data_IF_363134926040
#
_entry.id   IF_363134926040
#
_cell.length_a   1.000
_cell.length_b   1.000
_cell.length_c   1.000
_cell.angle_alpha   90.00
_cell.angle_beta   90.00
_cell.angle_gamma   90.00
#
_symmetry.space_group_name_H-M   'P 1'
#
loop_
_entity.id
_entity.type
_entity.pdbx_description
1 polymer ?
#
# COMPACT_ATOMS: atom_id res chain seq x y z
N UNK A 1 -4.40 -10.06 30.09
CA UNK A 1 -2.59 -9.97 30.02
C UNK A 1 -2.33 -8.74 29.20
N UNK A 2 -1.57 -8.01 29.85
CA UNK A 2 -1.44 -6.48 29.24
C UNK A 2 -0.81 -6.91 27.56
N UNK A 3 -1.09 -6.18 26.49
CA UNK A 3 -0.63 -6.29 25.32
C UNK A 3 0.14 -5.02 25.41
N UNK A 4 1.46 -5.20 24.76
CA UNK A 4 2.01 -3.59 24.12
C UNK A 4 2.37 -4.22 22.91
N UNK A 5 2.12 -2.90 21.98
CA UNK A 5 2.49 -3.36 20.73
C UNK A 5 3.29 -1.99 19.85
N UNK A 6 4.44 -1.88 19.44
CA UNK A 6 4.96 -1.07 18.78
C UNK A 6 4.17 -1.08 17.16
N UNK A 7 3.72 0.04 17.26
CA UNK A 7 3.13 0.24 15.56
C UNK A 7 3.16 0.81 14.40
N UNK A 8 4.61 1.87 14.71
CA UNK A 8 4.88 2.96 14.16
C UNK A 8 6.12 3.06 14.72
N UNK A 9 7.26 2.99 13.47
CA UNK A 9 8.96 3.91 13.58
C UNK A 9 8.76 4.59 13.06
N UNK A 10 9.12 5.82 13.08
CA UNK A 10 9.26 6.61 12.21
C UNK A 10 11.04 7.46 12.63
N UNK A 11 12.28 7.25 11.92
CA UNK A 11 13.75 7.67 11.64
C UNK A 11 13.51 9.25 11.65
N UNK A 12 14.67 10.04 11.99
CA UNK A 12 14.74 11.34 11.61
C UNK A 12 16.05 11.65 12.06
N UNK A 13 16.55 12.66 11.76
CA UNK A 13 17.69 13.08 12.14
C UNK A 13 18.08 13.48 13.97
N UNK A 14 19.24 12.50 14.23
CA UNK A 14 19.14 12.26 15.51
C UNK A 14 18.11 11.81 16.63
N UNK A 15 17.13 11.44 15.43
CA UNK A 15 16.38 11.42 16.54
C UNK A 15 14.83 10.28 15.88
N UNK A 16 14.03 9.29 16.76
CA UNK A 16 13.15 8.46 16.27
C UNK A 16 11.87 8.25 16.83
N UNK A 17 10.90 8.96 16.12
CA UNK A 17 9.51 8.59 16.78
C UNK A 17 9.36 7.29 16.92
N UNK A 18 8.49 6.87 17.83
CA UNK A 18 8.24 5.48 18.25
C UNK A 18 6.27 5.71 18.19
N UNK A 19 5.71 4.98 17.63
CA UNK A 19 4.42 4.75 18.24
C UNK A 19 3.65 3.80 18.41
N UNK A 20 2.69 3.70 19.63
CA UNK A 20 2.32 2.02 20.08
C UNK A 20 1.05 1.89 20.36
N UNK A 21 0.47 0.75 20.67
CA UNK A 21 -1.01 0.43 21.36
C UNK A 21 -0.87 -0.62 22.62
N UNK A 22 -1.54 -0.22 23.50
CA UNK A 22 -1.44 -0.90 24.53
C UNK A 22 -2.79 -1.42 25.11
N UNK A 23 -3.15 -2.41 25.19
CA UNK A 23 -4.25 -3.22 25.49
C UNK A 23 -4.34 -3.66 26.48
N UNK A 24 -5.31 -3.80 28.01
CA UNK A 24 -5.77 -4.03 29.31
C UNK A 24 -4.61 -3.42 30.18
N UNK A 25 -4.02 -2.40 30.07
CA UNK A 25 -3.22 -1.65 30.27
C UNK A 25 -3.85 -1.05 32.20
N UNK A 26 -3.37 -1.61 33.37
CA UNK A 26 -3.73 -1.46 35.11
C UNK A 26 -2.52 -0.22 35.09
N UNK A 27 -3.48 0.31 36.40
CA UNK A 27 -2.16 1.64 36.66
C UNK A 27 -1.40 1.04 37.52
N UNK A 28 -1.25 0.23 37.84
CA UNK A 28 0.25 -0.42 38.59
C UNK A 28 1.00 -1.11 37.55
N UNK A 29 0.79 -0.54 36.40
CA UNK A 29 1.89 -1.13 35.25
C UNK A 29 2.77 0.08 34.89
N UNK A 30 3.88 0.26 34.87
CA UNK A 30 4.98 1.20 34.54
C UNK A 30 5.30 1.15 32.80
N UNK A 31 4.99 1.65 31.93
CA UNK A 31 5.62 1.41 30.54
C UNK A 31 6.86 1.97 30.63
N UNK A 32 8.15 1.04 29.54
CA UNK A 32 8.65 1.46 29.19
C UNK A 32 9.21 1.53 27.85
N UNK A 33 10.21 2.24 27.45
CA UNK A 33 10.63 2.18 26.03
C UNK A 33 12.29 2.09 26.76
N UNK A 34 12.59 0.63 26.14
CA UNK A 34 14.11 -0.10 26.30
C UNK A 34 14.81 -0.18 24.62
N UNK A 35 16.03 0.70 24.64
CA UNK A 35 16.48 1.24 23.62
C UNK A 35 18.41 0.72 23.61
N UNK A 36 18.98 -0.01 22.58
CA UNK A 36 20.16 -0.11 22.77
C UNK A 36 20.76 0.26 21.48
N UNK A 37 22.04 0.03 21.17
CA UNK A 37 23.12 -0.45 19.63
C UNK A 37 22.99 -1.43 19.22
N UNK A 38 22.49 -2.10 18.27
CA UNK A 38 21.99 -3.49 17.96
C UNK A 38 23.27 -4.10 18.29
N UNK A 39 24.34 -4.15 17.93
CA UNK A 39 25.60 -5.16 18.92
C UNK A 39 25.66 -5.06 20.68
N UNK A 40 24.57 -4.72 21.21
CA UNK A 40 25.14 -4.17 22.84
C UNK A 40 24.49 -5.49 23.40
N UNK A 41 24.66 -5.35 24.65
CA UNK A 41 23.31 -6.70 25.33
C UNK A 41 21.96 -5.61 25.99
N UNK A 42 21.20 -6.38 26.04
CA UNK A 42 20.09 -5.90 26.62
C UNK A 42 20.19 -4.91 28.01
N UNK A 43 20.77 -5.48 28.85
CA UNK A 43 21.34 -5.41 30.42
C UNK A 43 21.69 -4.33 29.92
N UNK A 44 22.98 -3.81 29.05
CA UNK A 44 23.20 -2.00 29.12
C UNK A 44 22.15 -0.96 28.19
N UNK A 45 20.76 -1.93 28.30
CA UNK A 45 19.76 -0.98 27.46
C UNK A 45 19.22 0.14 28.03
N UNK A 46 19.15 1.69 27.41
CA UNK A 46 18.59 2.58 28.28
C UNK A 46 16.75 2.53 28.46
N UNK A 47 16.54 2.54 29.59
CA UNK A 47 15.43 2.60 29.81
C UNK A 47 14.84 3.69 29.80
N UNK A 48 13.44 4.42 29.59
CA UNK A 48 13.09 5.54 29.98
C UNK A 48 11.40 5.15 29.95
N UNK A 49 11.08 5.50 31.05
CA UNK A 49 9.21 5.98 31.29
C UNK A 49 8.63 6.27 30.71
N UNK A 50 7.39 5.89 29.76
CA UNK A 50 6.59 6.55 28.90
C UNK A 50 5.39 6.43 29.27
N UNK A 51 4.33 7.71 28.85
CA UNK A 51 3.01 7.38 29.38
C UNK A 51 2.42 6.43 28.23
N UNK A 52 1.58 5.49 29.07
CA UNK A 52 0.93 4.71 27.90
C UNK A 52 -0.24 5.20 27.46
N UNK A 53 -0.74 6.32 28.25
CA UNK A 53 -2.17 6.97 27.47
C UNK A 53 -1.61 7.94 26.28
N UNK A 54 -0.30 8.11 26.08
CA UNK A 54 0.37 9.29 24.75
C UNK A 54 0.29 8.70 23.82
N UNK A 55 0.19 7.38 23.97
CA UNK A 55 0.77 5.87 21.75
C UNK A 55 2.20 6.20 21.39
N UNK A 56 2.74 7.54 21.86
CA UNK A 56 3.86 7.80 21.36
C UNK A 56 5.04 8.51 21.84
N UNK A 57 5.97 8.63 21.55
CA UNK A 57 7.34 9.23 22.60
C UNK A 57 8.03 9.85 20.96
N UNK A 58 9.07 10.77 21.14
CA UNK A 58 10.11 11.20 20.22
C UNK A 58 11.47 11.00 21.08
N UNK A 59 12.49 9.82 20.50
CA UNK A 59 13.15 9.92 21.09
C UNK A 59 14.76 10.95 20.39
N UNK A 60 15.16 11.78 21.50
CA UNK A 60 16.45 12.64 20.29
C UNK A 60 17.86 12.29 20.93
N UNK A 61 18.63 12.49 20.56
CA UNK A 61 19.93 12.57 21.05
C UNK A 61 20.66 11.13 20.67
N UNK A 62 19.83 10.37 19.40
CA UNK A 62 20.65 8.90 19.19
C UNK A 62 21.48 9.67 17.81
N UNK A 63 22.34 8.40 17.29
CA UNK A 63 23.20 8.20 16.85
C UNK A 63 23.17 7.93 15.42
N UNK A 64 22.88 9.33 14.65
CA UNK A 64 23.02 9.30 12.94
C UNK A 64 23.46 7.42 12.29
N UNK A 65 23.21 7.23 11.76
CA UNK A 65 24.03 6.05 10.77
C UNK A 65 24.30 4.82 11.59
N UNK A 66 23.73 4.72 12.71
CA UNK A 66 23.41 3.66 13.69
C UNK A 66 22.94 2.76 14.09
N UNK A 67 22.51 1.53 13.72
CA UNK A 67 21.20 0.77 13.84
C UNK A 67 21.19 0.41 15.51
N UNK A 68 19.87 0.89 16.05
CA UNK A 68 19.30 0.63 17.27
C UNK A 68 18.09 -0.53 17.45
N UNK A 69 18.53 -1.53 18.41
CA UNK A 69 16.77 -2.07 18.67
C UNK A 69 16.18 -1.57 19.90
N UNK A 70 14.90 -1.69 19.53
CA UNK A 70 14.03 -0.40 20.11
C UNK A 70 12.86 -1.45 21.18
N UNK A 71 12.70 -1.49 22.00
CA UNK A 71 11.55 -2.56 23.08
C UNK A 71 10.38 -1.59 23.74
N UNK A 72 9.28 -1.91 23.70
CA UNK A 72 8.55 -1.81 25.13
C UNK A 72 8.30 -2.38 25.75
N UNK A 73 8.37 -2.45 27.45
CA UNK A 73 8.04 -3.54 28.43
C UNK A 73 7.40 -2.75 29.05
N UNK A 74 5.95 -3.21 29.96
CA UNK A 74 5.47 -3.31 30.96
C UNK A 74 6.11 -4.19 32.33
N UNK A 75 6.12 -2.88 33.10
CA UNK A 75 6.93 -3.26 34.45
C UNK A 75 5.79 -3.58 35.66
N UNK A 76 5.86 -4.12 36.12
CA UNK A 76 4.99 -4.46 37.49
C UNK A 76 5.71 -4.84 38.80
N UNK A 77 5.17 -4.52 39.98
CA UNK A 77 6.02 -4.39 41.44
C UNK A 77 6.72 -6.17 41.30
N UNK A 78 7.72 -5.96 41.69
CA UNK A 78 9.05 -7.03 41.92
C UNK A 78 9.58 -7.72 40.45
N UNK A 79 9.88 -6.86 40.19
CA UNK A 79 10.95 -7.02 38.92
C UNK A 79 10.34 -7.97 37.42
N UNK A 80 8.49 -8.39 37.49
CA UNK A 80 7.92 -8.35 36.78
C UNK A 80 7.56 -7.99 35.74
N UNK A 81 7.73 -8.55 34.31
CA UNK A 81 7.71 -7.74 32.85
C UNK A 81 6.52 -8.59 32.73
N UNK A 82 4.86 -8.52 32.91
CA UNK A 82 3.90 -8.90 32.51
C UNK A 82 3.76 -8.81 31.03
N UNK A 83 4.20 -7.69 30.15
CA UNK A 83 4.13 -8.04 28.68
C UNK A 83 5.63 -7.26 27.88
N UNK A 84 5.93 -7.38 27.30
CA UNK A 84 7.07 -7.34 25.84
C UNK A 84 5.97 -7.03 24.54
N UNK A 85 6.85 -5.74 23.82
CA UNK A 85 6.76 -5.91 22.43
C UNK A 85 7.47 -6.67 21.87
N UNK A 86 7.26 -6.81 20.55
CA UNK A 86 8.47 -7.04 19.72
C UNK A 86 9.39 -6.47 19.31
N UNK A 87 10.52 -6.91 19.30
CA UNK A 87 12.12 -5.56 19.47
C UNK A 87 12.02 -5.11 17.64
N UNK A 88 11.96 -4.24 17.83
CA UNK A 88 11.84 -3.04 16.33
C UNK A 88 13.44 -2.94 16.02
N UNK A 89 14.00 -2.90 15.06
CA UNK A 89 15.17 -2.08 14.19
C UNK A 89 14.72 -0.52 14.22
N UNK A 90 16.20 0.48 14.32
CA UNK A 90 15.71 1.35 13.64
C UNK A 90 17.54 2.26 13.23
N UNK A 91 17.46 2.72 11.37
CA UNK A 91 18.57 3.16 11.62
C UNK A 91 17.89 4.67 11.79
N UNK A 92 18.79 5.87 12.07
CA UNK A 92 18.34 7.36 12.04
C UNK A 92 19.45 8.10 11.25
N UNK A 93 19.00 9.07 11.02
CA UNK A 93 19.53 9.62 9.69
C UNK A 93 19.03 11.26 8.94
N UNK A 94 19.88 12.01 8.42
CA UNK A 94 18.71 12.54 7.69
C UNK A 94 17.62 12.22 6.85
N UNK A 95 16.51 12.70 6.44
CA UNK A 95 15.63 12.01 5.54
C UNK A 95 15.22 13.20 4.50
N UNK A 96 14.43 12.62 3.76
CA UNK A 96 13.78 14.12 3.19
C UNK A 96 12.78 13.51 3.17
N UNK A 97 12.31 15.12 4.06
CA UNK A 97 10.74 15.41 4.49
C UNK A 97 10.49 13.89 5.63
N UNK A 98 9.05 14.23 6.01
CA UNK A 98 8.48 13.32 6.98
C UNK A 98 8.07 12.27 6.75
N UNK A 99 8.82 11.27 7.51
CA UNK A 99 8.95 9.39 7.78
C UNK A 99 7.31 9.43 8.57
N UNK A 100 6.26 8.71 7.38
CA UNK A 100 5.09 7.98 7.45
C UNK A 100 5.59 6.65 8.25
N UNK A 101 6.10 6.09 7.98
CA UNK A 101 6.42 4.77 8.36
C UNK A 101 7.87 4.03 8.13
N UNK A 102 8.56 3.11 8.90
CA UNK A 102 9.90 2.77 8.31
C UNK A 102 10.04 0.96 9.03
N UNK A 103 10.30 0.68 7.93
CA UNK A 103 10.38 -1.01 8.39
C UNK A 103 12.13 -1.32 7.86
N UNK A 104 12.98 -1.63 9.18
CA UNK A 104 14.12 -1.61 8.98
C UNK A 104 14.68 -3.19 8.24
N UNK A 105 15.55 -2.66 7.22
CA UNK A 105 15.53 -4.11 5.95
C UNK A 105 15.88 -5.64 7.15
N UNK A 106 16.36 -5.54 8.22
CA UNK A 106 16.58 -6.55 8.81
C UNK A 106 15.38 -6.74 10.41
N UNK A 107 14.45 -6.14 10.11
CA UNK A 107 13.13 -5.89 11.17
C UNK A 107 12.21 -7.40 10.36
N UNK A 108 12.21 -8.33 10.91
CA UNK A 108 11.74 -9.57 11.05
C UNK A 108 10.07 -9.69 11.20
N UNK A 109 9.55 -8.53 12.24
CA UNK A 109 8.44 -8.40 12.84
C UNK A 109 6.71 -8.52 11.59
N UNK A 110 7.04 -8.23 10.90
CA UNK A 110 5.92 -8.31 9.91
C UNK A 110 6.08 -9.62 8.76
N UNK A 111 7.10 -10.51 9.22
CA UNK A 111 8.16 -11.53 8.06
C UNK A 111 6.66 -12.54 7.23
N UNK A 112 5.71 -12.38 8.19
CA UNK A 112 4.57 -13.80 7.68
C UNK A 112 4.07 -12.78 6.11
N UNK A 113 3.81 -11.63 6.07
CA UNK A 113 3.78 -10.98 4.58
C UNK A 113 5.15 -10.50 3.67
N UNK A 114 5.88 -9.80 4.98
CA UNK A 114 7.44 -9.43 4.19
C UNK A 114 7.94 -8.59 5.10
N UNK A 115 8.98 -7.77 4.51
CA UNK A 115 9.59 -6.44 5.60
C UNK A 115 10.36 -5.67 4.80
N UNK A 116 9.40 -4.70 3.91
CA UNK A 116 9.73 -4.04 2.99
C UNK A 116 8.23 -3.52 3.26
N UNK A 117 8.31 -1.76 2.83
CA UNK A 117 7.07 -0.55 2.84
C UNK A 117 7.09 -0.75 1.35
N UNK A 118 5.96 -1.26 0.38
CA UNK A 118 5.52 -1.11 -1.33
C UNK A 118 4.44 -0.31 -1.13
N UNK A 119 3.90 0.00 -2.44
CA UNK A 119 2.73 0.16 -2.99
C UNK A 119 2.21 1.52 -2.16
N UNK A 120 2.81 2.52 -2.31
CA UNK A 120 2.28 3.86 -1.65
C UNK A 120 0.42 4.12 -2.15
N UNK A 121 -0.10 4.46 -0.83
CA UNK A 121 -1.20 4.65 -1.48
C UNK A 121 -1.74 6.55 -0.71
N UNK A 122 -1.90 7.06 -0.76
CA UNK A 122 -2.76 8.50 -0.06
C UNK A 122 -4.02 9.31 -0.53
N UNK A 123 -4.71 9.70 0.10
CA UNK A 123 -5.71 10.38 0.58
C UNK A 123 -6.52 11.55 1.14
N UNK A 124 -7.20 11.99 0.99
CA UNK A 124 -7.07 13.10 1.77
C UNK A 124 -9.13 12.85 2.38
N UNK A 125 -9.50 12.88 3.02
CA UNK A 125 -10.35 12.98 3.66
C UNK A 125 -11.24 14.52 3.65
N UNK A 126 -12.50 14.27 3.55
CA UNK A 126 -13.28 15.47 3.79
C UNK A 126 -13.33 16.94 4.91
N UNK A 127 -12.51 16.13 6.10
CA UNK A 127 -12.26 16.85 6.98
C UNK A 127 -10.81 17.58 6.62
N UNK A 128 -10.33 16.75 6.22
CA UNK A 128 -8.90 17.55 5.73
C UNK A 128 -7.88 16.88 6.16
N UNK A 129 -7.78 15.52 6.68
CA UNK A 129 -7.00 14.20 6.95
C UNK A 129 -6.81 13.99 6.35
N UNK A 130 -5.36 13.55 6.25
CA UNK A 130 -4.27 12.33 5.18
C UNK A 130 -4.13 11.85 5.97
N UNK A 131 -4.65 10.31 4.88
CA UNK A 131 -4.14 9.13 5.00
C UNK A 131 -3.72 8.22 3.90
N UNK A 132 -2.47 7.72 4.47
CA UNK A 132 -1.35 7.14 4.33
C UNK A 132 -1.56 5.73 4.20
N UNK A 133 -1.32 4.67 3.32
CA UNK A 133 -0.81 3.09 3.23
C UNK A 133 0.15 2.97 2.67
N UNK A 134 0.78 1.72 2.93
CA UNK A 134 1.76 1.01 2.17
C UNK A 134 1.43 -0.57 2.73
N UNK A 135 1.67 -1.51 1.83
CA UNK A 135 1.40 -2.79 1.50
C UNK A 135 3.30 -3.51 2.49
N UNK A 136 3.06 -4.55 3.07
CA UNK A 136 4.28 -5.16 3.59
C UNK A 136 4.76 -6.15 2.54
N UNK A 137 5.78 -5.82 1.47
CA UNK A 137 6.30 -6.58 0.52
C UNK A 137 7.40 -7.60 1.10
N UNK A 138 7.11 -9.01 0.70
CA UNK A 138 8.74 -9.35 0.51
C UNK A 138 8.62 -10.24 -0.69
N UNK A 139 9.57 -10.75 -1.80
CA UNK A 139 9.37 -11.27 -2.81
C UNK A 139 9.16 -13.38 -2.27
N UNK A 140 8.25 -13.96 -2.68
CA UNK A 140 7.74 -15.02 -1.74
C UNK A 140 7.23 -15.40 -0.78
N UNK A 141 6.90 -14.21 0.12
CA UNK A 141 6.22 -14.32 1.52
C UNK A 141 4.60 -13.96 1.24
N UNK A 142 3.94 -13.94 2.46
CA UNK A 142 2.32 -14.01 2.23
C UNK A 142 2.09 -12.30 1.35
N UNK A 143 2.41 -11.82 1.58
CA UNK A 143 1.96 -10.92 0.99
C UNK A 143 0.72 -10.04 0.39
N UNK A 144 0.06 -9.81 2.05
CA UNK A 144 -1.05 -9.86 2.17
C UNK A 144 -1.53 -8.53 3.41
N UNK A 145 -0.67 -7.77 3.80
CA UNK A 145 -0.57 -7.37 5.15
C UNK A 145 -0.71 -5.53 4.67
N UNK A 146 -1.16 -4.87 4.64
CA UNK A 146 -1.14 -3.09 4.54
C UNK A 146 -1.12 -2.83 6.44
N UNK A 147 -0.56 -1.55 6.07
CA UNK A 147 -1.12 -0.27 7.32
C UNK A 147 -1.48 0.94 6.82
N UNK A 148 -2.09 1.45 7.15
CA UNK A 148 -2.63 2.75 7.17
C UNK A 148 -2.31 3.69 8.46
N UNK A 149 -1.72 4.57 8.43
CA UNK A 149 -1.70 6.12 9.12
C UNK A 149 -2.06 6.83 8.67
N UNK A 150 -2.28 7.96 9.65
CA UNK A 150 -3.40 9.29 9.55
C UNK A 150 -2.53 10.60 10.43
N UNK A 151 -2.71 11.89 9.23
CA UNK A 151 -2.20 12.94 9.75
C UNK A 151 -3.53 14.36 9.74
N UNK A 152 -3.80 14.56 10.69
CA UNK A 152 -4.79 15.56 11.08
C UNK A 152 -4.26 17.45 11.05
N UNK A 153 -2.90 17.32 11.05
CA UNK A 153 -2.21 18.28 11.06
C UNK A 153 -1.23 18.57 9.63
N UNK A 154 -2.07 18.18 8.73
CA UNK A 154 -1.43 18.83 7.33
C UNK A 154 -0.27 17.99 7.13
N UNK A 155 0.28 16.60 7.44
CA UNK A 155 0.96 15.71 6.88
C UNK A 155 2.52 16.16 7.70
N UNK A 156 2.49 17.07 9.05
CA UNK A 156 3.39 17.15 9.88
C UNK A 156 3.68 16.41 11.33
N UNK A 157 2.50 15.23 11.38
CA UNK A 157 2.40 14.05 11.89
C UNK A 157 1.60 13.15 11.92
N UNK A 158 2.27 11.81 12.19
CA UNK A 158 0.98 10.94 11.23
C UNK A 158 1.79 9.67 12.84
N UNK A 159 0.34 8.92 12.58
CA UNK A 159 -0.13 8.09 13.24
C UNK A 159 -0.83 6.77 12.58
N UNK A 160 -0.46 5.68 13.53
CA UNK A 160 -0.74 4.62 13.06
C UNK A 160 -2.28 4.55 13.48
N UNK A 161 -3.10 3.71 12.18
CA UNK A 161 -4.69 4.37 11.86
C UNK A 161 -4.90 2.55 12.20
N UNK A 162 -4.98 1.70 11.27
CA UNK A 162 -5.40 0.81 11.22
C UNK A 162 -4.42 -0.72 10.24
N UNK A 163 -4.77 -1.86 10.42
CA UNK A 163 -3.97 -2.68 9.52
C UNK A 163 -4.80 -3.78 9.08
N UNK A 164 -5.01 -3.99 7.40
CA UNK A 164 -6.06 -4.81 6.82
C UNK A 164 -5.30 -5.94 6.37
N UNK A 165 -5.62 -7.04 6.54
CA UNK A 165 -5.75 -8.53 6.22
C UNK A 165 -6.57 -9.12 5.92
N UNK A 166 -6.56 -10.05 4.56
CA UNK A 166 -5.89 -10.00 3.40
C UNK A 166 -5.48 -8.74 2.93
N UNK A 167 -4.66 -7.88 2.67
CA UNK A 167 -4.57 -6.82 1.64
C UNK A 167 -2.97 -6.87 0.86
N UNK A 168 -3.21 -5.94 -0.35
CA UNK A 168 -1.98 -6.06 -0.66
C UNK A 168 -2.36 -5.03 -1.85
N UNK A 169 -1.15 -4.34 -2.54
CA UNK A 169 -1.12 -3.49 -3.64
C UNK A 169 -2.68 -2.56 -3.61
N UNK A 170 -3.04 -2.01 -2.19
CA UNK A 170 -4.21 -1.51 -1.66
C UNK A 170 -3.83 0.31 -2.09
N UNK A 171 -5.70 0.39 -2.84
CA UNK A 171 -5.91 2.03 -3.18
C UNK A 171 -6.54 2.61 -1.89
N UNK A 172 -6.19 3.41 -1.63
CA UNK A 172 -7.23 4.20 -0.70
C UNK A 172 -8.20 5.39 -1.79
N UNK A 173 -9.39 5.47 -1.35
CA UNK A 173 -10.57 6.44 -2.06
C UNK A 173 -11.12 7.04 -1.30
N UNK A 174 -11.47 7.80 -1.11
CA UNK A 174 -13.28 8.91 -0.39
C UNK A 174 -14.04 8.49 -1.22
N UNK A 175 -15.33 8.22 -1.32
CA UNK A 175 -16.43 7.74 -2.30
C UNK A 175 -17.92 8.13 -1.54
N UNK A 176 -18.14 8.61 -2.00
CA UNK A 176 -19.70 9.21 -1.66
C UNK A 176 -19.93 9.00 0.40
N UNK A 177 -18.98 10.01 1.30
CA UNK A 177 -19.34 9.62 2.53
C UNK A 177 -18.22 8.70 3.26
N UNK A 178 -18.03 7.88 2.84
CA UNK A 178 -16.88 7.07 3.81
C UNK A 178 -15.66 6.68 2.55
N UNK A 179 -15.09 6.19 3.09
CA UNK A 179 -13.58 5.16 3.26
C UNK A 179 -13.62 4.05 2.05
N UNK A 180 -12.82 4.36 1.10
CA UNK A 180 -12.62 2.84 0.57
C UNK A 180 -10.95 1.99 0.39
N UNK A 181 -11.37 0.63 0.18
CA UNK A 181 -9.69 -0.17 -0.09
C UNK A 181 -9.92 -0.60 -1.02
N UNK A 182 -9.38 -0.40 -2.18
CA UNK A 182 -9.47 -1.43 -2.88
C UNK A 182 -7.86 -2.03 -3.53
N UNK A 183 -8.36 -3.69 -3.21
CA UNK A 183 -6.77 -4.69 -3.11
C UNK A 183 -6.94 -5.41 -3.75
N UNK A 184 -5.49 -6.30 -3.94
CA UNK A 184 -5.83 -7.49 -4.06
C UNK A 184 -5.64 -8.40 -2.74
N UNK A 185 -6.05 -9.67 -2.33
CA UNK A 185 -5.63 -10.02 -0.96
C UNK A 185 -4.74 -10.77 -1.32
N UNK A 186 -3.80 -10.87 -1.79
CA UNK A 186 -1.83 -11.06 -1.93
C UNK A 186 -2.17 -11.21 -3.53
N UNK A 187 -0.61 -11.20 -3.48
CA UNK A 187 -0.13 -11.90 -5.03
C UNK A 187 -0.95 -12.60 -5.85
N UNK A 188 -1.37 -12.08 -6.98
CA UNK A 188 -2.46 -12.68 -8.12
C UNK A 188 -3.88 -13.18 -6.94
N UNK A 189 -3.89 -13.10 -5.66
CA UNK A 189 -5.32 -12.98 -5.00
C UNK A 189 -6.16 -12.52 -5.87
N UNK A 190 -7.66 -12.82 -5.16
CA UNK A 190 -9.05 -12.12 -5.43
C UNK A 190 -8.98 -10.84 -5.63
N UNK A 191 -9.55 -10.26 -6.16
CA UNK A 191 -9.18 -8.71 -6.32
C UNK A 191 -10.93 -8.09 -5.27
N UNK A 192 -10.19 -7.45 -4.45
CA UNK A 192 -10.92 -7.12 -3.02
C UNK A 192 -11.34 -5.73 -2.71
N UNK A 193 -12.67 -5.31 -2.26
CA UNK A 193 -12.99 -4.17 -1.85
C UNK A 193 -13.40 -4.03 -0.25
N UNK A 194 -12.85 -2.87 0.55
CA UNK A 194 -13.42 -2.56 2.23
C UNK A 194 -14.16 -1.53 1.98
N UNK A 195 -15.01 -1.13 2.86
CA UNK A 195 -15.43 0.31 3.34
C UNK A 195 -14.90 0.38 4.82
N UNK A 196 -15.08 1.96 5.64
CA UNK A 196 -14.22 2.08 6.47
C UNK A 196 -15.59 3.64 6.60
N UNK A 197 -16.21 3.75 7.66
CA UNK A 197 -17.29 4.59 8.24
C UNK A 197 -16.57 5.58 8.86
N UNK A 198 -15.58 5.77 9.35
CA UNK A 198 -15.00 6.24 10.81
C UNK A 198 -13.49 6.73 10.23
N UNK A 199 -13.59 6.81 8.80
CA UNK A 199 -11.94 7.23 8.55
C UNK A 199 -10.85 6.68 8.67
N UNK A 200 -11.38 4.83 8.50
CA UNK A 200 -10.24 4.57 8.44
C UNK A 200 -9.95 3.65 9.88
N UNK A 201 -10.36 4.01 11.34
CA UNK A 201 -10.17 2.90 12.11
C UNK A 201 -10.54 1.50 12.22
N UNK A 202 -11.85 1.06 11.58
CA UNK A 202 -12.62 0.21 11.58
C UNK A 202 -12.72 -0.15 9.71
N UNK A 203 -13.02 -1.01 9.42
CA UNK A 203 -13.05 -1.65 8.24
C UNK A 203 -14.53 -3.11 7.86
N UNK A 204 -14.79 -2.83 7.12
CA UNK A 204 -15.70 -4.29 6.68
C UNK A 204 -14.88 -5.07 6.36
N UNK A 205 -15.51 -6.71 6.81
CA UNK A 205 -15.22 -7.87 5.58
C UNK A 205 -14.76 -7.27 4.45
N UNK A 206 -13.68 -8.15 3.86
CA UNK A 206 -14.02 -7.96 1.95
C UNK A 206 -14.67 -8.29 1.44
N UNK A 207 -15.46 -7.77 0.46
CA UNK A 207 -16.48 -8.01 -0.57
C UNK A 207 -15.12 -8.54 -1.78
N UNK A 208 -15.51 -9.55 -2.17
CA UNK A 208 -14.93 -9.99 -3.85
C UNK A 208 -15.43 -9.56 -4.74
N UNK A 209 -14.86 -8.96 -5.79
CA UNK A 209 -15.11 -8.42 -6.55
C UNK A 209 -14.61 -9.27 -8.26
N UNK A 210 -13.15 -10.14 -8.02
CA UNK A 210 -12.57 -10.96 -9.00
C UNK A 210 -12.43 -12.21 -8.08
N UNK A 211 -12.03 -13.00 -8.54
CA UNK A 211 -11.98 -14.69 -8.20
C UNK A 211 -10.31 -14.37 -7.75
N UNK A 212 -9.69 -15.17 -7.01
CA UNK A 212 -8.24 -15.21 -7.26
C UNK A 212 -8.05 -16.36 -7.95
N UNK A 213 -6.53 -15.99 -7.93
CA UNK A 213 -6.15 -17.08 -8.90
C UNK A 213 -4.86 -17.38 -8.41
N UNK A 214 -3.47 -17.66 -8.88
CA UNK A 214 -2.41 -18.17 -8.19
C UNK A 214 -1.33 -17.86 -9.83
N UNK A 215 -0.09 -17.98 -9.12
CA UNK A 215 1.27 -18.09 -10.15
C UNK A 215 1.09 -18.51 -11.26
N UNK A 216 0.32 -19.83 -11.61
CA UNK A 216 -0.06 -21.03 -12.51
C UNK A 216 -0.88 -21.04 -13.65
N UNK A 217 -1.80 -20.51 -12.81
CA UNK A 217 -3.30 -20.19 -13.54
C UNK A 217 -3.43 -18.39 -13.91
N UNK A 218 -2.66 -17.66 -13.22
CA UNK A 218 -2.79 -16.31 -13.04
C UNK A 218 -3.92 -15.59 -12.50
N UNK A 219 -3.97 -14.32 -12.30
CA UNK A 219 -4.65 -13.86 -11.24
C UNK A 219 -4.76 -12.23 -11.40
N UNK A 220 -5.84 -11.85 -10.52
CA UNK A 220 -5.61 -10.56 -10.51
C UNK A 220 -4.58 -9.89 -10.21
N UNK A 221 -3.96 -8.65 -10.87
CA UNK A 221 -2.90 -7.64 -10.80
C UNK A 221 -3.04 -6.27 -10.96
N UNK A 222 -2.67 -5.51 -10.11
CA UNK A 222 -2.47 -3.99 -9.95
C UNK A 222 -1.80 -3.65 -9.39
N UNK A 223 -1.83 -2.06 -9.10
CA UNK A 223 -0.83 -1.51 -8.14
C UNK A 223 -2.05 -0.68 -7.66
N UNK A 224 -1.54 0.42 -6.70
CA UNK A 224 -2.44 1.65 -6.14
C UNK A 224 -2.58 2.88 -7.18
N UNK A 225 -3.34 2.37 -8.42
CA UNK A 225 -3.73 3.12 -9.54
C UNK A 225 -4.63 3.90 -9.39
N UNK A 226 -4.62 5.54 -10.37
CA UNK A 226 -6.29 6.04 -9.89
C UNK A 226 -7.17 5.17 -9.70
N UNK A 227 -8.30 5.76 -9.39
CA UNK A 227 -9.77 5.56 -9.18
C UNK A 227 -10.71 6.26 -9.36
N UNK A 228 -11.46 6.54 -10.42
CA UNK A 228 -12.06 8.13 -11.04
C UNK A 228 -13.38 7.22 -11.31
N UNK A 229 -14.25 8.50 -10.80
CA UNK A 229 -15.45 8.79 -10.88
C UNK A 229 -15.90 9.63 -12.45
N UNK A 230 -16.48 8.67 -13.17
CA UNK A 230 -16.20 9.65 -14.57
C UNK A 230 -17.64 9.03 -15.38
N UNK A 231 -18.78 9.93 -16.07
CA UNK A 231 -20.37 8.93 -16.26
C UNK A 231 -21.21 8.04 -15.69
N UNK A 232 -20.86 8.61 -14.30
CA UNK A 232 -21.99 8.15 -13.22
C UNK A 232 -21.36 6.67 -13.12
N UNK A 233 -20.32 6.05 -12.89
CA UNK A 233 -19.11 5.06 -12.59
C UNK A 233 -17.98 5.35 -12.02
N UNK A 234 -17.74 4.26 -11.53
CA UNK A 234 -16.17 4.23 -10.32
C UNK A 234 -15.48 3.32 -11.53
N UNK A 235 -14.60 3.33 -11.34
CA UNK A 235 -13.59 3.23 -12.76
C UNK A 235 -11.89 2.83 -12.31
N UNK A 236 -11.46 1.78 -12.33
CA UNK A 236 -9.88 1.50 -12.13
C UNK A 236 -9.34 0.59 -13.04
N UNK A 237 -8.40 0.81 -13.48
CA UNK A 237 -7.31 -0.47 -14.08
C UNK A 237 -7.18 -1.79 -13.11
N UNK A 238 -7.35 -3.14 -13.30
CA UNK A 238 -6.91 -4.46 -13.12
C UNK A 238 -6.33 -5.22 -14.34
N UNK A 239 -5.36 -5.86 -14.07
CA UNK A 239 -4.97 -6.90 -14.66
C UNK A 239 -4.97 -8.29 -14.36
N UNK A 240 -4.42 -8.86 -15.87
CA UNK A 240 -5.04 -10.75 -14.98
C UNK A 240 -3.66 -11.72 -15.86
N UNK A 241 -3.31 -12.01 -14.93
CA UNK A 241 -2.00 -13.16 -15.27
C UNK A 241 -1.14 -13.51 -14.34
N UNK A 242 0.33 -13.38 -14.24
CA UNK A 242 1.22 -13.54 -13.85
C UNK A 242 2.65 -13.81 -14.02
N UNK A 243 3.60 -13.17 -13.32
CA UNK A 243 4.99 -13.54 -13.56
C UNK A 243 5.41 -14.77 -14.67
N UNK A 244 5.10 -15.60 -13.85
CA UNK A 244 5.20 -17.12 -14.45
C UNK A 244 4.98 -17.57 -15.93
N UNK A 245 3.41 -17.04 -16.45
CA UNK A 245 2.69 -17.10 -17.11
C UNK A 245 3.58 -16.23 -18.34
N UNK A 246 3.84 -15.10 -18.03
CA UNK A 246 4.89 -14.02 -18.66
C UNK A 246 3.99 -12.77 -19.78
N UNK A 247 2.60 -12.93 -19.04
CA UNK A 247 2.14 -12.13 -19.15
C UNK A 247 1.10 -11.35 -18.23
N UNK A 248 0.32 -10.18 -18.16
CA UNK A 248 -0.90 -9.64 -17.45
C UNK A 248 -1.40 -8.93 -18.60
N UNK A 249 -2.76 -9.53 -19.01
CA UNK A 249 -3.68 -9.43 -19.82
C UNK A 249 -4.37 -7.91 -19.21
N UNK A 250 -4.60 -6.98 -20.26
CA UNK A 250 -5.16 -5.55 -19.48
C UNK A 250 -6.39 -5.66 -19.33
N UNK A 251 -7.15 -5.30 -18.32
CA UNK A 251 -9.00 -4.83 -18.14
C UNK A 251 -9.30 -3.75 -17.17
N UNK A 252 -10.13 -3.48 -16.82
CA UNK A 252 -10.55 -2.47 -15.77
C UNK A 252 -12.26 -3.03 -15.35
N UNK A 253 -11.91 -2.66 -14.01
CA UNK A 253 -13.36 -3.20 -13.47
C UNK A 253 -14.06 -1.80 -13.03
N UNK A 254 -15.38 -1.46 -13.41
CA UNK A 254 -15.79 -0.27 -12.58
C UNK A 254 -17.55 -0.39 -11.84
N UNK A 255 -17.63 0.22 -11.08
CA UNK A 255 -19.11 0.22 -10.41
C UNK A 255 -20.05 1.31 -10.92
N UNK A 256 -21.02 0.91 -10.93
CA UNK A 256 -22.36 2.86 -10.90
C UNK A 256 -22.00 3.19 -9.68
N UNK A 257 -21.28 4.95 -9.79
CA UNK A 257 -21.44 5.33 -8.77
C UNK A 257 -22.46 5.52 -7.70
N UNK A 258 -23.73 5.35 -7.65
CA UNK A 258 -24.53 5.29 -6.69
C UNK A 258 -24.64 3.95 -5.88
N UNK A 259 -24.48 2.71 -6.43
CA UNK A 259 -24.44 1.70 -6.50
C UNK A 259 -23.92 1.33 -4.74
N UNK A 260 -24.23 0.50 -4.06
CA UNK A 260 -23.12 -0.47 -3.18
C UNK A 260 -22.00 -0.77 -3.45
N UNK A 261 -20.87 -0.39 -3.03
CA UNK A 261 -19.60 -0.95 -3.93
C UNK A 261 -19.32 -1.88 -3.07
N UNK A 262 -19.92 -2.50 -2.12
CA UNK A 262 -19.75 -3.29 -1.28
C UNK A 262 -20.21 -4.72 -1.72
N UNK A 263 -21.31 -4.27 -3.02
CA UNK A 263 -22.12 -5.64 -3.57
C UNK A 263 -21.35 -6.16 -4.70
N UNK A 264 -20.19 -7.48 -4.54
CA UNK A 264 -19.65 -7.26 -6.13
C UNK A 264 -20.69 -7.49 -7.15
N UNK A 265 -22.04 -7.83 -7.14
CA UNK A 265 -22.29 -8.55 -8.56
C UNK A 265 -22.98 -6.43 -8.93
N UNK A 266 -22.61 -5.44 -8.51
CA UNK A 266 -22.90 -4.42 -9.07
C UNK A 266 -21.43 -4.16 -9.97
N UNK A 267 -20.38 -4.64 -9.89
CA UNK A 267 -19.08 -4.82 -10.33
C UNK A 267 -19.65 -5.20 -11.80
N UNK A 268 -18.59 -4.67 -12.78
CA UNK A 268 -18.61 -5.27 -14.03
C UNK A 268 -17.17 -5.08 -14.58
N UNK A 269 -16.76 -6.84 -15.07
CA UNK A 269 -15.44 -6.46 -16.04
C UNK A 269 -15.32 -6.38 -17.46
N UNK A 270 -14.39 -5.76 -17.78
CA UNK A 270 -13.98 -5.84 -19.36
C UNK A 270 -13.30 -7.42 -19.37
N UNK A 271 -13.85 -7.71 -20.41
CA UNK A 271 -12.77 -8.89 -20.75
C UNK A 271 -10.85 -8.63 -21.09
N UNK A 272 -10.63 -9.58 -20.46
CA UNK A 272 -8.88 -9.33 -20.38
C UNK A 272 -8.67 -9.10 -21.79
N UNK A 273 -7.52 -7.84 -22.07
CA UNK A 273 -7.28 -7.81 -23.75
C UNK A 273 -5.60 -8.13 -23.51
N UNK A 274 -5.50 -9.38 -24.03
CA UNK A 274 -3.84 -9.73 -24.19
C UNK A 274 -2.96 -8.75 -25.20
N UNK A 275 -1.63 -8.66 -24.81
CA UNK A 275 -0.89 -8.00 -25.50
C UNK A 275 -0.81 -8.16 -26.69
N UNK A 276 -0.59 -7.44 -28.01
CA UNK A 276 -0.19 -7.93 -29.19
C UNK A 276 0.73 -6.98 -29.61
N UNK A 277 2.03 -7.14 -30.23
CA UNK A 277 3.08 -7.12 -30.53
C UNK A 277 3.10 -6.50 -31.85
N UNK A 278 2.02 -6.96 -32.79
CA UNK A 278 1.68 -6.17 -33.95
C UNK A 278 1.08 -4.67 -33.84
N UNK A 279 0.60 -4.51 -32.87
CA UNK A 279 0.53 -2.93 -32.74
C UNK A 279 1.14 -2.02 -33.17
N UNK A 280 0.72 -0.56 -34.25
CA UNK A 280 2.23 -0.15 -34.51
C UNK A 280 2.70 0.92 -32.99
N UNK A 281 3.77 1.22 -33.13
CA UNK A 281 4.92 1.49 -32.11
C UNK A 281 5.24 0.66 -30.94
N UNK A 282 5.28 -0.52 -30.71
CA UNK A 282 4.78 -1.55 -29.98
C UNK A 282 6.82 -1.64 -30.16
N UNK A 283 7.29 -1.98 -29.30
CA UNK A 283 8.76 -2.28 -29.21
C UNK A 283 8.79 -4.04 -29.60
N UNK A 284 10.23 -3.75 -30.44
CA UNK A 284 10.69 -5.24 -31.01
C UNK A 284 11.46 -5.66 -30.15
N UNK A 285 11.46 -7.30 -30.00
CA UNK A 285 12.02 -8.60 -29.43
C UNK A 285 11.23 -8.23 -27.55
N UNK A 286 12.01 -7.99 -26.85
CA UNK A 286 12.11 -7.51 -25.67
C UNK A 286 11.69 -9.22 -24.78
N UNK A 287 11.90 -8.85 -23.51
CA UNK A 287 12.01 -10.09 -22.13
C UNK A 287 10.52 -10.03 -21.36
N UNK A 288 9.43 -10.88 -22.44
CA UNK A 288 8.26 -10.91 -21.49
C UNK A 288 7.23 -9.24 -21.69
N UNK A 289 7.70 -9.14 -22.91
CA UNK A 289 7.08 -7.22 -23.46
C UNK A 289 5.22 -7.98 -23.22
N UNK A 290 5.07 -6.37 -22.76
CA UNK A 290 3.40 -6.72 -21.85
C UNK A 290 2.58 -5.75 -20.92
N UNK A 291 2.01 -5.74 -20.74
CA UNK A 291 1.30 -4.60 -19.96
C UNK A 291 1.64 -4.92 -18.26
N UNK A 292 1.52 -3.67 -17.64
CA UNK A 292 1.55 -3.81 -16.43
C UNK A 292 0.94 -2.59 -15.60
N UNK A 293 0.70 -2.91 -14.66
CA UNK A 293 0.22 -1.45 -13.95
C UNK A 293 -1.02 0.16 -14.44
N UNK A 294 -1.89 -0.44 -14.82
CA UNK A 294 -2.98 0.56 -15.65
C UNK A 294 -3.36 1.82 -15.42
N UNK A 295 -3.28 2.91 -15.53
CA UNK A 295 -3.73 3.90 -15.34
C UNK A 295 -4.95 4.40 -15.64
N UNK A 296 -6.27 4.32 -15.38
CA UNK A 296 -7.53 4.73 -15.86
C UNK A 296 -7.85 6.03 -15.34
N UNK A 297 -7.42 7.34 -16.71
CA UNK A 297 -7.71 8.72 -16.39
C UNK A 297 -8.62 9.15 -17.70
N UNK A 298 -9.95 10.29 -16.98
CA UNK A 298 -10.25 11.35 -18.01
C UNK A 298 -8.80 12.14 -18.77
N UNK A 299 -9.24 11.61 -19.94
CA UNK A 299 -7.98 12.64 -20.85
C UNK A 299 -8.74 14.11 -21.46
N UNK A 300 -8.05 15.13 -22.09
CA UNK A 300 -8.61 16.40 -21.99
C UNK A 300 -9.44 16.26 -23.25
N UNK A 301 -9.84 15.57 -23.97
CA UNK A 301 -10.76 15.07 -24.91
C UNK A 301 -12.01 14.87 -24.64
N UNK A 302 -12.44 14.26 -23.42
CA UNK A 302 -12.96 13.51 -22.21
C UNK A 302 -13.15 11.99 -22.72
N UNK A 303 -11.99 11.35 -23.68
CA UNK A 303 -12.11 10.12 -23.94
C UNK A 303 -11.60 9.60 -21.89
N UNK A 304 -12.38 8.03 -21.76
CA UNK A 304 -11.47 7.28 -20.90
C UNK A 304 -10.70 6.37 -21.05
N UNK A 305 -9.44 6.49 -21.06
CA UNK A 305 -8.35 6.13 -21.07
C UNK A 305 -7.34 4.84 -20.30
N UNK A 306 -7.60 3.77 -20.39
CA UNK A 306 -6.00 2.80 -19.44
C UNK A 306 -5.13 2.88 -20.11
N UNK A 307 -3.48 4.29 -19.08
CA UNK A 307 -2.75 4.30 -19.84
C UNK A 307 -1.44 3.13 -18.79
N UNK A 308 -1.58 2.54 -19.53
CA UNK A 308 0.03 1.08 -19.07
C UNK A 308 1.11 1.42 -19.06
N UNK A 309 1.70 1.17 -17.46
CA UNK A 309 2.91 0.82 -17.73
C UNK A 309 4.14 -0.47 -18.67
N UNK A 310 4.72 -0.36 -19.37
CA UNK A 310 4.89 -1.26 -20.51
C UNK A 310 6.53 -1.94 -20.23
N UNK A 311 6.20 -3.20 -20.11
CA UNK A 311 7.72 -3.43 -19.79
C UNK A 311 8.09 -3.77 -21.16
N UNK A 312 9.51 -3.05 -21.51
CA UNK A 312 10.04 -2.96 -22.72
C UNK A 312 11.34 -3.61 -22.29
N UNK A 313 11.85 -4.30 -21.14
CA UNK A 313 12.87 -4.76 -20.78
C UNK A 313 13.39 -5.52 -22.10
N UNK A 314 14.74 -5.32 -22.67
CA UNK A 314 15.38 -6.27 -23.35
C UNK A 314 14.98 -5.77 -24.97
N UNK A 315 13.95 -4.77 -25.04
CA UNK A 315 13.25 -4.41 -26.42
C UNK A 315 14.77 -3.61 -27.33
N UNK A 316 13.69 -2.81 -28.20
CA UNK A 316 13.94 -1.88 -29.05
C UNK A 316 12.45 -1.03 -29.43
N UNK A 317 12.89 0.21 -28.69
CA UNK A 317 13.59 0.93 -27.79
C UNK A 317 13.40 0.01 -26.31
N UNK A 318 14.38 -0.31 -25.16
CA UNK A 318 14.08 -0.97 -24.03
C UNK A 318 13.76 0.09 -22.35
N UNK A 319 13.64 1.48 -23.08
CA UNK A 319 12.25 2.13 -22.44
C UNK A 319 11.88 3.10 -22.87
N UNK A 320 11.32 3.83 -22.38
CA UNK A 320 10.61 5.63 -23.04
C UNK A 320 9.53 5.23 -23.92
N UNK A 321 8.47 3.77 -23.16
CA UNK A 321 7.02 3.80 -24.34
C UNK A 321 5.86 3.51 -23.38
N UNK A 322 5.08 3.71 -23.16
CA UNK A 322 3.55 2.95 -22.82
C UNK A 322 2.63 2.81 -23.75
N UNK A 323 1.71 1.94 -23.34
CA UNK A 323 0.79 1.42 -24.39
C UNK A 323 -0.64 1.89 -23.56
N UNK A 324 -1.26 2.88 -24.64
CA UNK A 324 -3.07 4.04 -24.18
C UNK A 324 -4.32 2.49 -25.01
N UNK A 325 -4.78 2.12 -24.40
CA UNK A 325 -5.66 1.61 -24.24
C UNK A 325 -6.99 2.40 -23.61
N UNK A 326 -8.05 2.53 -25.02
CA UNK A 326 -9.56 2.84 -24.69
C UNK A 326 -10.44 1.86 -23.72
N UNK A 327 -11.48 2.67 -23.01
CA UNK A 327 -12.32 2.23 -22.39
C UNK A 327 -13.61 2.81 -22.91
N UNK A 328 -14.43 1.31 -23.05
CA UNK A 328 -15.76 1.75 -23.74
C UNK A 328 -16.68 2.15 -22.64
N UNK A 329 -17.30 3.80 -22.54
CA UNK A 329 -18.16 4.24 -21.47
C UNK A 329 -19.36 3.97 -21.69
N UNK A 330 -20.00 3.50 -22.61
CA UNK A 330 -21.27 3.12 -22.92
C UNK A 330 -21.74 2.12 -23.13
N UNK A 331 -20.44 0.94 -22.85
CA UNK A 331 -20.66 -0.59 -22.68
C UNK A 331 -19.52 -0.96 -22.03
N UNK A 332 -19.70 -0.76 -20.36
CA UNK A 332 -19.05 -1.15 -19.74
C UNK A 332 -18.16 -2.49 -19.63
N UNK A 333 -19.30 -3.56 -20.41
CA UNK A 333 -18.37 -4.83 -20.62
C UNK A 333 -17.54 -4.93 -21.60
N UNK A 334 -17.67 -3.91 -22.92
CA UNK A 334 -16.45 -4.14 -23.85
C UNK A 334 -15.81 -4.29 -23.98
N UNK A 335 -14.40 -4.74 -24.74
CA UNK A 335 -13.29 -4.89 -24.39
C UNK A 335 -12.87 -3.92 -24.49
N UNK A 336 -11.52 -3.61 -24.27
CA UNK A 336 -10.36 -2.63 -24.31
C UNK A 336 -10.16 -2.31 -25.61
N UNK A 337 -10.13 -1.31 -26.63
CA UNK A 337 -9.39 -1.18 -27.76
C UNK A 337 -7.86 -0.14 -27.73
N UNK A 338 -7.03 -1.18 -28.69
CA UNK A 338 -5.23 -0.39 -28.24
C UNK A 338 -6.04 1.12 -29.30
N UNK A 339 -5.61 2.25 -28.69
CA UNK A 339 -5.44 3.73 -29.42
C UNK A 339 -4.18 3.97 -29.71
N UNK A 340 -2.92 3.90 -28.80
CA UNK A 340 -1.63 4.12 -29.67
C UNK A 340 -0.61 3.44 -28.47
N UNK A 341 0.23 3.77 -28.77
CA UNK A 341 1.36 3.70 -27.81
C UNK A 341 2.65 5.22 -27.90
N UNK A 342 2.92 5.88 -26.96
CA UNK A 342 3.46 7.25 -26.64
C UNK A 342 4.30 7.05 -26.34
N UNK A 343 5.19 8.35 -26.27
CA UNK A 343 6.33 8.38 -25.52
C UNK A 343 6.36 8.54 -24.19
N UNK A 344 6.90 7.83 -23.57
CA UNK A 344 7.10 7.91 -21.86
C UNK A 344 8.41 7.43 -20.79
N UNK A 345 8.62 8.26 -20.49
CA UNK A 345 10.34 7.92 -19.80
C UNK A 345 10.06 7.34 -18.27
N UNK A 346 8.94 7.33 -17.78
CA UNK A 346 8.64 6.97 -16.77
C UNK A 346 8.21 5.03 -16.64
N UNK A 347 8.61 4.70 -18.08
CA UNK A 347 7.44 3.13 -17.83
C UNK A 347 8.51 1.79 -17.63
N UNK A 348 9.40 2.39 -17.15
CA UNK A 348 10.09 1.00 -16.09
C UNK A 348 9.77 1.15 -14.72
N UNK A 349 9.30 1.89 -13.98
CA UNK A 349 9.02 2.16 -12.64
C UNK A 349 7.19 2.04 -12.39
N UNK A 350 6.86 1.71 -11.63
CA UNK A 350 5.38 2.42 -10.80
C UNK A 350 5.27 3.61 -11.27
N UNK A 351 4.36 4.10 -12.12
CA UNK A 351 4.06 5.16 -11.86
C UNK A 351 2.39 5.37 -11.81
N UNK A 352 1.82 6.66 -11.07
CA UNK A 352 0.19 7.06 -10.73
C UNK A 352 -0.31 8.50 -11.51
N UNK A 353 -0.86 8.43 -12.89
CA UNK A 353 -1.02 9.87 -13.58
C UNK A 353 -2.16 10.48 -12.87
N UNK A 354 -2.09 11.40 -12.63
CA UNK A 354 -3.29 12.02 -12.18
C UNK A 354 -3.54 13.52 -12.44
N UNK A 355 -4.65 13.93 -12.80
CA UNK A 355 -5.01 15.37 -13.13
C UNK A 355 -4.28 16.14 -12.62
N UNK A 356 -4.25 17.16 -12.91
CA UNK A 356 -3.33 18.68 -12.49
C UNK A 356 -5.16 19.89 -11.87
N UNK A 357 -5.18 19.81 -10.60
CA UNK A 357 -6.45 20.63 -10.15
C UNK A 357 -6.24 21.85 -10.59
#
# INVERSE_FOLDING_TARGET
MVNVTITRVAPGDSSVRIDWTVENFTPDVQLVLEYKPRDAAWESARTIAVDAAAGTYLLTGIQNGMDYELRLAALADGDHVPAESATRLVRTGPVPGIVVNYIHPDDYTYNTSGRSTASPSLVMLPDGTLLASHDVFWQGHGQNLTMVFASEDGGRTWRFRSQLHPCFWGKLFWHRGALYMLSTATEYGALLIRRSDDGGFTWSSPTEILPAGDHDSGGPHKAPVPVVEYRGRVWTAVEHGSWKLGRHDAGVVSVPADADLLDSSAWTATPFLPYDPSWPGTIRGGTKPGYLEGNVVVAPDGRLLNILRYNTHGGEPDYGRAIVLEVNTEDPAAPLTFDRVIDFEGNMSKFTIMRDP
#
